data_IF_702896578563
#
_entry.id   IF_702896578563
#
_cell.length_a   1.000
_cell.length_b   1.000
_cell.length_c   1.000
_cell.angle_alpha   90.00
_cell.angle_beta   90.00
_cell.angle_gamma   90.00
#
_symmetry.space_group_name_H-M   'P 1'
#
loop_
_entity.id
_entity.type
_entity.pdbx_description
1 polymer ?
#
# COMPACT_ATOMS: atom_id res chain seq x y z
N UNK A 1 -12.78 -9.25 -8.48
CA UNK A 1 -11.45 -10.01 -7.95
C UNK A 1 -10.89 -8.66 -7.47
N UNK A 2 -10.70 -7.89 -8.01
CA UNK A 2 -9.48 -6.80 -7.58
C UNK A 2 -10.23 -6.12 -6.69
N UNK A 3 -11.81 -5.26 -7.09
CA UNK A 3 -12.29 -4.43 -5.97
C UNK A 3 -12.55 -5.36 -4.65
N UNK A 4 -12.98 -6.46 -4.57
CA UNK A 4 -13.28 -7.53 -3.37
C UNK A 4 -11.36 -7.30 -2.90
N UNK A 5 -10.58 -7.57 -3.25
CA UNK A 5 -9.65 -7.54 -2.69
C UNK A 5 -8.72 -6.28 -1.87
N UNK A 6 -9.16 -5.10 -2.91
CA UNK A 6 -9.12 -3.66 -2.14
C UNK A 6 -9.76 -3.25 -0.90
N UNK A 7 -10.66 -3.81 -0.91
CA UNK A 7 -11.98 -3.63 0.29
C UNK A 7 -11.10 -3.82 1.24
N UNK A 8 -10.86 -5.85 1.27
CA UNK A 8 -9.90 -6.52 2.43
C UNK A 8 -8.58 -6.10 2.67
N UNK A 9 -8.21 -4.85 1.97
CA UNK A 9 -6.89 -4.68 2.01
C UNK A 9 -6.69 -3.27 3.20
N UNK A 10 -8.38 -2.64 2.42
CA UNK A 10 -8.55 -1.55 2.99
C UNK A 10 -8.91 -1.91 4.87
N UNK A 11 -9.61 -3.04 4.87
CA UNK A 11 -9.77 -2.82 6.01
C UNK A 11 -8.95 -3.62 7.17
N UNK A 12 -7.88 -4.41 6.90
CA UNK A 12 -6.91 -4.56 7.20
C UNK A 12 -5.85 -3.26 7.65
N UNK A 13 -5.94 -2.47 6.71
CA UNK A 13 -4.61 -1.10 7.02
C UNK A 13 -5.44 0.11 7.82
N UNK A 14 -6.94 -0.23 7.66
CA UNK A 14 -7.49 0.61 9.11
C UNK A 14 -7.74 0.02 9.93
N UNK A 15 -7.76 -0.96 10.50
CA UNK A 15 -7.54 -1.90 11.61
C UNK A 15 -6.44 -1.78 12.53
N UNK A 16 -5.08 -1.90 11.12
CA UNK A 16 -3.67 -1.32 11.76
C UNK A 16 -3.62 -0.14 12.29
N UNK A 17 -4.14 1.04 11.17
CA UNK A 17 -4.20 2.32 11.95
C UNK A 17 -4.92 2.34 13.77
N UNK A 18 -5.92 2.11 13.77
CA UNK A 18 -6.62 1.90 14.88
C UNK A 18 -5.79 1.11 16.00
N UNK A 19 -5.41 0.09 15.88
CA UNK A 19 -3.89 -0.44 17.19
C UNK A 19 -3.02 0.54 16.62
N UNK A 20 -2.49 1.25 15.92
CA UNK A 20 -1.32 2.42 16.30
C UNK A 20 -2.05 3.40 16.88
N UNK A 21 -2.88 4.01 16.44
CA UNK A 21 -3.71 5.50 17.51
C UNK A 21 -3.82 4.36 18.80
N UNK A 22 -4.59 3.47 18.90
CA UNK A 22 -4.60 3.00 20.44
C UNK A 22 -3.35 3.12 21.42
N UNK A 23 -2.62 2.60 20.60
CA UNK A 23 -1.21 2.86 21.36
C UNK A 23 -0.65 3.76 21.57
N UNK A 24 -1.07 4.33 20.75
CA UNK A 24 -0.26 6.06 20.74
C UNK A 24 -1.53 6.51 22.34
N UNK A 25 -2.47 6.52 22.27
CA UNK A 25 -3.35 6.87 23.25
C UNK A 25 -3.09 6.11 24.49
N UNK A 26 -2.58 4.99 24.50
CA UNK A 26 -2.29 4.49 25.76
C UNK A 26 -1.30 4.98 26.92
N UNK A 27 -0.60 5.08 25.47
CA UNK A 27 0.77 6.01 25.93
C UNK A 27 0.51 7.07 26.70
N UNK A 28 0.10 7.84 26.01
CA UNK A 28 -0.49 9.42 26.18
C UNK A 28 -1.03 9.09 27.46
N UNK A 29 -1.73 8.87 28.02
CA UNK A 29 -2.58 8.06 28.86
C UNK A 29 -1.76 8.09 30.21
N UNK A 30 -0.76 6.76 30.30
CA UNK A 30 -0.17 5.97 31.10
C UNK A 30 0.85 6.86 31.40
N UNK A 31 1.84 7.78 30.65
CA UNK A 31 2.69 8.35 30.65
C UNK A 31 2.78 9.61 31.89
N UNK A 32 3.67 9.39 32.80
CA UNK A 32 3.41 10.38 33.66
C UNK A 32 5.03 11.54 33.09
N UNK A 33 5.67 11.56 32.72
CA UNK A 33 6.80 12.20 32.34
C UNK A 33 6.76 12.24 30.95
N UNK A 34 7.30 13.13 29.92
CA UNK A 34 7.24 13.28 28.46
C UNK A 34 9.23 12.28 27.69
N UNK A 35 9.63 11.71 28.77
CA UNK A 35 10.20 10.81 28.71
C UNK A 35 10.39 9.21 28.24
N UNK A 36 8.62 9.04 29.19
CA UNK A 36 8.52 7.61 29.17
C UNK A 36 7.46 7.35 27.61
N UNK A 37 7.36 8.32 26.81
CA UNK A 37 6.32 7.76 25.73
C UNK A 37 7.18 6.96 24.40
N UNK A 38 8.56 6.90 24.79
CA UNK A 38 9.42 5.64 24.58
C UNK A 38 8.74 4.83 23.54
N UNK A 39 8.06 4.43 22.32
CA UNK A 39 8.45 3.04 21.90
C UNK A 39 9.41 1.90 21.01
N UNK A 40 9.66 0.95 21.54
CA UNK A 40 10.68 0.39 20.72
C UNK A 40 10.53 0.15 19.16
N UNK A 41 11.62 0.13 18.53
CA UNK A 41 11.59 -0.04 16.98
C UNK A 41 11.15 -1.18 16.83
N UNK A 42 11.56 -2.39 17.44
CA UNK A 42 10.82 -3.70 17.24
C UNK A 42 8.87 -3.48 16.81
N UNK A 43 8.31 -2.77 18.17
CA UNK A 43 6.67 -3.07 18.01
C UNK A 43 6.02 -2.16 17.22
N UNK A 44 6.95 -0.46 16.75
CA UNK A 44 6.81 0.31 15.30
C UNK A 44 6.91 -0.33 14.05
N UNK A 45 8.03 -1.43 14.20
CA UNK A 45 7.81 -2.25 12.99
C UNK A 45 7.11 -3.01 12.36
N UNK A 46 6.40 -4.05 13.44
CA UNK A 46 5.75 -4.66 13.18
C UNK A 46 4.43 -4.59 13.17
N UNK A 47 3.81 -3.27 13.76
CA UNK A 47 2.65 -2.54 13.26
C UNK A 47 3.03 -1.58 12.02
N UNK A 48 3.94 -1.38 11.52
CA UNK A 48 4.18 -0.37 10.16
C UNK A 48 4.26 -1.58 9.19
N UNK A 49 4.57 -2.23 9.42
CA UNK A 49 4.57 -3.70 8.52
C UNK A 49 3.50 -4.18 7.13
N UNK A 50 2.56 -4.52 7.92
CA UNK A 50 1.07 -4.39 7.67
C UNK A 50 0.32 -3.12 6.77
N UNK A 51 0.72 -1.93 7.73
CA UNK A 51 0.25 -0.76 7.32
C UNK A 51 1.01 -0.44 5.84
N UNK A 52 2.27 -0.28 6.07
CA UNK A 52 3.13 0.19 4.42
C UNK A 52 2.49 -0.89 3.89
N UNK A 53 2.32 -2.58 3.77
CA UNK A 53 2.48 -2.98 2.59
C UNK A 53 0.58 -3.22 2.38
N UNK A 54 0.18 -3.07 3.03
CA UNK A 54 -1.40 -2.73 2.78
C UNK A 54 -1.58 -1.28 1.60
N UNK A 55 -1.08 -0.24 2.23
CA UNK A 55 -0.74 0.89 1.65
C UNK A 55 -0.09 1.04 0.42
N UNK A 56 0.85 0.50 0.00
CA UNK A 56 1.82 -0.22 -1.31
C UNK A 56 0.32 -0.81 -1.95
N UNK A 57 0.27 -1.80 -2.24
CA UNK A 57 -1.15 -2.53 -2.24
C UNK A 57 -1.94 -2.05 -2.75
N UNK A 58 -2.75 -1.00 -1.98
CA UNK A 58 -3.74 -0.48 -2.68
C UNK A 58 -3.44 0.41 -3.95
N UNK A 59 -2.20 1.16 -3.94
CA UNK A 59 -1.91 1.90 -5.01
C UNK A 59 -1.71 1.02 -6.34
N UNK A 60 -0.76 -0.13 -5.74
CA UNK A 60 -0.52 -1.28 -7.10
C UNK A 60 -1.88 -1.63 -7.75
N UNK A 61 -2.71 -2.31 -6.55
CA UNK A 61 -3.99 -3.14 -7.87
C UNK A 61 -4.79 -1.93 -7.78
N UNK A 62 -5.17 -0.40 -8.05
CA UNK A 62 -5.49 0.69 -8.43
C UNK A 62 -4.83 0.89 -10.25
N UNK A 63 -3.43 0.82 -10.10
CA UNK A 63 -2.91 0.83 -11.27
C UNK A 63 -2.99 -0.75 -11.98
N UNK A 64 -3.72 -2.20 -11.28
CA UNK A 64 -3.44 -3.14 -11.74
C UNK A 64 -5.02 -3.30 -12.55
N UNK A 65 -6.16 -2.79 -11.74
CA UNK A 65 -7.51 -2.47 -12.40
C UNK A 65 -7.38 -1.44 -13.47
N UNK A 66 -6.77 -0.99 -13.70
CA UNK A 66 -6.55 0.37 -15.36
C UNK A 66 -6.45 -0.52 -16.15
N UNK A 67 -5.14 -1.44 -15.86
CA UNK A 67 -3.88 -2.67 -16.63
C UNK A 67 -5.14 -3.51 -17.37
N UNK A 68 -5.83 -4.14 -15.88
CA UNK A 68 -6.87 -5.12 -16.30
C UNK A 68 -7.60 -4.75 -17.24
N UNK A 69 -8.40 -3.26 -17.43
CA UNK A 69 -9.24 -2.45 -18.40
C UNK A 69 -8.96 -2.36 -19.66
N UNK A 70 -7.52 -2.07 -19.47
CA UNK A 70 -6.98 -1.69 -20.83
C UNK A 70 -6.98 -2.98 -21.97
N UNK A 71 -6.29 -4.07 -21.12
CA UNK A 71 -6.51 -5.71 -21.82
C UNK A 71 -7.63 -6.00 -22.16
N UNK A 72 -8.27 -5.50 -21.19
CA UNK A 72 -10.08 -5.94 -21.78
C UNK A 72 -10.75 -5.58 -22.90
N UNK A 73 -9.81 -4.18 -23.47
CA UNK A 73 -10.40 -3.20 -24.40
C UNK A 73 -9.40 -3.46 -25.70
N UNK A 74 -8.62 -4.12 -25.67
CA UNK A 74 -7.64 -4.62 -26.80
C UNK A 74 -7.41 -6.00 -27.16
N UNK A 75 -8.29 -6.91 -25.75
CA UNK A 75 -8.47 -8.66 -26.43
C UNK A 75 -9.52 -9.13 -25.59
N UNK A 76 -10.49 -8.36 -26.18
CA UNK A 76 -12.12 -8.71 -25.68
C UNK A 76 -12.37 -10.54 -25.57
N UNK A 77 -12.06 -11.09 -26.53
CA UNK A 77 -11.92 -12.65 -27.10
C UNK A 77 -11.86 -12.98 -25.59
N UNK A 78 -10.80 -13.08 -25.55
CA UNK A 78 -9.31 -14.16 -24.61
C UNK A 78 -10.17 -13.37 -23.01
N UNK A 79 -10.06 -11.90 -22.64
CA UNK A 79 -10.80 -11.16 -21.35
C UNK A 79 -12.07 -12.41 -21.08
N UNK A 80 -13.50 -12.30 -21.69
CA UNK A 80 -14.04 -12.92 -21.49
C UNK A 80 -14.44 -14.49 -20.87
N UNK A 81 -13.03 -15.35 -21.49
CA UNK A 81 -12.91 -16.94 -20.87
C UNK A 81 -12.29 -16.95 -20.13
N UNK A 82 -11.07 -16.11 -19.45
CA UNK A 82 -9.95 -15.91 -18.77
C UNK A 82 -9.63 -14.70 -17.54
N UNK A 83 -11.12 -13.98 -17.83
CA UNK A 83 -10.85 -12.40 -16.93
C UNK A 83 -10.24 -12.79 -15.02
N UNK A 84 -11.19 -13.52 -15.12
CA UNK A 84 -11.04 -14.27 -13.23
C UNK A 84 -9.34 -14.32 -12.80
N UNK A 85 -8.85 -15.48 -13.71
CA UNK A 85 -7.40 -15.48 -13.30
C UNK A 85 -6.46 -14.41 -13.21
N UNK A 86 -6.61 -13.65 -14.41
CA UNK A 86 -5.98 -12.41 -15.10
C UNK A 86 -6.15 -11.41 -13.55
N UNK A 87 -7.09 -11.44 -12.96
CA UNK A 87 -7.62 -10.84 -11.87
C UNK A 87 -7.02 -11.19 -10.36
N UNK A 88 -6.72 -12.70 -10.50
CA UNK A 88 -6.34 -13.41 -9.30
C UNK A 88 -4.66 -12.97 -9.32
N UNK A 89 -4.08 -13.04 -10.75
CA UNK A 89 -2.55 -13.17 -10.81
C UNK A 89 -1.84 -11.70 -10.38
N UNK A 90 -2.86 -10.40 -11.12
CA UNK A 90 -2.77 -9.08 -10.34
C UNK A 90 -2.43 -8.70 -8.96
N UNK A 91 -3.71 -9.62 -7.90
CA UNK A 91 -3.56 -9.61 -6.57
C UNK A 91 -2.07 -9.97 -6.34
N UNK A 92 -1.75 -11.24 -6.64
CA UNK A 92 -0.65 -12.08 -6.11
C UNK A 92 -0.16 -11.11 -6.27
N UNK A 93 0.61 -10.81 -7.46
CA UNK A 93 1.60 -10.17 -7.62
C UNK A 93 1.66 -8.65 -7.23
N UNK A 94 0.81 -7.61 -7.07
CA UNK A 94 0.50 -6.85 -6.39
C UNK A 94 1.30 -6.78 -4.90
N UNK A 95 0.16 -7.51 -4.11
CA UNK A 95 0.73 -8.03 -2.54
C UNK A 95 1.73 -8.66 -2.49
N UNK A 96 2.56 -9.11 -2.87
CA UNK A 96 4.04 -10.07 -3.18
C UNK A 96 5.21 -8.77 -3.25
N UNK A 97 4.94 -7.79 -4.10
CA UNK A 97 5.78 -6.51 -4.82
C UNK A 97 5.71 -5.86 -3.62
N UNK A 98 4.29 -5.71 -3.13
CA UNK A 98 4.13 -5.05 -1.96
C UNK A 98 5.03 -5.24 -0.93
N UNK A 99 4.91 -6.62 -0.43
CA UNK A 99 5.56 -7.40 0.81
C UNK A 99 7.19 -7.28 0.81
N UNK A 100 7.76 -7.05 -0.60
CA UNK A 100 9.19 -7.23 -0.42
C UNK A 100 9.37 -5.92 -0.82
N UNK A 101 9.11 -4.91 -1.30
CA UNK A 101 9.34 -3.83 -0.88
C UNK A 101 9.38 -3.05 0.27
N UNK A 102 8.10 -3.14 0.94
CA UNK A 102 8.51 -2.85 2.59
C UNK A 102 9.55 -3.94 3.28
N UNK A 103 9.68 -5.11 2.95
CA UNK A 103 10.49 -5.57 3.71
C UNK A 103 12.34 -5.00 3.28
N UNK A 104 11.90 -4.75 2.02
CA UNK A 104 13.29 -3.84 1.57
C UNK A 104 13.49 -2.70 2.12
N UNK A 105 12.35 -1.70 2.15
CA UNK A 105 12.64 -0.36 3.06
C UNK A 105 12.65 -0.64 4.53
N UNK A 106 12.63 -1.90 5.58
CA UNK A 106 12.84 -1.98 6.93
C UNK A 106 14.04 -2.66 7.21
N UNK A 107 15.00 -3.23 6.29
CA UNK A 107 16.31 -3.74 6.32
C UNK A 107 17.13 -3.39 7.03
N UNK A 108 17.36 -1.88 6.87
CA UNK A 108 18.23 -1.32 7.61
C UNK A 108 17.72 -0.43 8.98
N UNK A 109 17.06 -0.90 9.36
CA UNK A 109 16.25 -0.63 10.76
C UNK A 109 17.14 -0.93 12.39
N UNK A 110 17.53 -0.17 12.54
CA UNK A 110 18.19 -0.40 14.09
C UNK A 110 17.23 -1.01 15.13
N UNK A 111 16.89 -2.26 15.63
CA UNK A 111 15.62 -2.80 16.59
C UNK A 111 16.49 -2.64 17.99
N UNK A 112 17.81 -2.03 18.14
CA UNK A 112 18.18 -1.88 19.52
C UNK A 112 17.36 -0.14 19.52
N UNK A 113 17.15 0.57 18.66
CA UNK A 113 16.51 2.02 18.92
C UNK A 113 15.19 1.77 19.80
N UNK A 114 14.68 3.05 20.34
CA UNK A 114 13.30 3.26 20.54
C UNK A 114 13.20 4.90 20.52
N UNK A 115 11.71 4.54 19.38
CA UNK A 115 11.50 6.42 18.70
C UNK A 115 9.91 6.79 19.80
N UNK A 116 9.98 8.07 19.88
CA UNK A 116 9.19 8.72 20.57
C UNK A 116 7.31 8.85 20.05
N UNK A 117 7.91 8.51 18.45
CA UNK A 117 6.35 7.97 17.52
C UNK A 117 6.96 6.83 16.69
N UNK A 118 6.07 6.17 16.35
CA UNK A 118 6.12 4.99 15.48
C UNK A 118 6.39 5.53 13.70
N UNK A 119 5.89 6.94 13.44
CA UNK A 119 6.54 7.47 12.33
C UNK A 119 7.08 7.70 12.48
N UNK A 120 8.59 7.92 13.40
CA UNK A 120 9.86 7.79 13.49
C UNK A 120 10.39 6.47 12.81
N UNK A 121 11.66 7.02 12.38
CA UNK A 121 12.41 5.44 11.93
C UNK A 121 13.70 6.11 11.71
N UNK A 122 14.80 4.95 11.54
CA UNK A 122 15.93 5.54 10.93
C UNK A 122 16.13 6.34 9.82
N UNK A 123 17.47 7.19 9.86
CA UNK A 123 17.65 7.94 8.66
C UNK A 123 17.30 7.36 7.40
N UNK A 124 17.94 6.18 6.55
CA UNK A 124 18.19 5.28 6.03
C UNK A 124 17.07 4.52 5.36
N UNK A 125 15.90 4.17 6.62
CA UNK A 125 14.50 3.95 6.25
C UNK A 125 13.64 5.08 6.01
N UNK A 126 14.10 6.12 6.80
CA UNK A 126 12.89 7.66 5.70
C UNK A 126 13.38 7.92 4.80
N UNK A 127 14.79 7.82 4.23
CA UNK A 127 15.31 7.92 2.56
C UNK A 127 14.43 6.57 1.85
N UNK A 128 14.82 6.07 1.97
CA UNK A 128 14.06 4.35 1.19
C UNK A 128 12.31 4.39 0.99
N UNK A 129 11.98 4.88 2.33
CA UNK A 129 10.08 4.89 2.42
C UNK A 129 9.85 6.23 1.44
N UNK A 130 10.54 7.33 1.14
CA UNK A 130 10.59 8.49 0.62
C UNK A 130 10.53 8.11 -0.65
N UNK A 131 11.21 7.33 -1.60
CA UNK A 131 11.30 6.96 -2.44
C UNK A 131 10.44 6.23 -3.17
N UNK A 132 10.26 5.32 -1.92
CA UNK A 132 8.60 4.36 -2.12
C UNK A 132 8.04 5.25 -2.50
N UNK A 133 7.18 6.44 -1.53
CA UNK A 133 6.39 7.08 -2.16
C UNK A 133 6.50 8.24 -3.07
N UNK A 134 7.34 8.39 -3.09
CA UNK A 134 7.62 9.31 -5.22
C UNK A 134 7.47 8.41 -5.87
N UNK A 135 7.39 6.84 -5.90
CA UNK A 135 7.22 6.16 -7.03
C UNK A 135 5.65 5.84 -6.96
N UNK A 136 4.91 5.75 -5.66
CA UNK A 136 3.57 5.68 -5.70
C UNK A 136 2.74 6.61 -6.25
N UNK A 137 3.50 7.88 -6.17
CA UNK A 137 2.97 9.19 -6.23
C UNK A 137 2.62 9.47 -8.25
N UNK A 138 3.90 8.77 -8.67
CA UNK A 138 4.19 8.23 -10.20
C UNK A 138 3.25 7.43 -10.46
N UNK A 139 2.60 6.15 -10.05
CA UNK A 139 2.11 5.10 -9.84
C UNK A 139 0.67 5.51 -10.15
N UNK A 140 -0.18 6.39 -9.46
CA UNK A 140 -0.55 6.97 -8.91
C UNK A 140 -1.30 8.22 -10.35
N UNK A 141 -0.67 8.87 -10.72
CA UNK A 141 -0.33 9.82 -11.95
C UNK A 141 -0.19 8.85 -12.97
N UNK A 142 -0.42 7.85 -13.50
CA UNK A 142 0.03 6.78 -14.47
C UNK A 142 -1.47 6.27 -14.46
N UNK A 143 -2.17 5.87 -13.42
CA UNK A 143 -3.18 5.46 -12.97
C UNK A 143 -4.53 6.07 -13.03
N UNK A 144 -4.19 7.46 -13.32
CA UNK A 144 -4.92 8.79 -13.64
C UNK A 144 -5.43 8.67 -15.24
N UNK A 145 -4.21 8.93 -15.64
CA UNK A 145 -3.72 9.13 -16.96
C UNK A 145 -4.19 8.01 -17.80
N UNK A 146 -4.34 6.41 -17.35
CA UNK A 146 -4.85 5.64 -18.10
C UNK A 146 -6.46 5.48 -17.81
N UNK A 147 -6.89 5.56 -16.49
CA UNK A 147 -8.47 6.41 -16.82
C UNK A 147 -8.48 7.38 -17.58
N UNK A 148 -8.30 8.40 -17.83
CA UNK A 148 -8.68 9.20 -18.67
C UNK A 148 -8.65 9.09 -20.34
N UNK A 149 -7.95 8.04 -20.79
CA UNK A 149 -7.49 7.18 -21.81
C UNK A 149 -8.73 6.12 -22.07
N UNK A 150 -9.36 5.45 -20.86
CA UNK A 150 -9.89 4.44 -21.15
C UNK A 150 -11.29 4.94 -21.65
N UNK A 151 -11.72 6.81 -20.72
CA UNK A 151 -12.58 6.83 -20.83
C UNK A 151 -13.28 7.73 -22.44
N UNK A 152 -11.73 8.61 -22.47
CA UNK A 152 -12.11 9.01 -23.70
C UNK A 152 -12.11 7.70 -25.29
N UNK A 153 -11.10 6.88 -25.29
CA UNK A 153 -11.77 5.36 -25.92
C UNK A 153 -13.24 5.29 -25.90
N UNK A 154 -13.55 4.95 -24.53
CA UNK A 154 -14.90 4.52 -24.55
C UNK A 154 -16.12 5.36 -25.40
N UNK A 155 -15.61 6.45 -25.20
CA UNK A 155 -17.09 8.23 -26.12
C UNK A 155 -16.73 6.83 -27.53
N UNK A 156 -15.39 7.41 -28.33
CA UNK A 156 -15.35 7.01 -29.44
C UNK A 156 -15.78 6.05 -29.71
N UNK A 157 -15.90 4.68 -28.98
CA UNK A 157 -16.41 3.28 -29.32
C UNK A 157 -18.09 3.41 -29.26
N UNK A 158 -18.51 4.50 -28.98
CA UNK A 158 -20.16 4.50 -28.73
C UNK A 158 -20.53 5.51 -29.90
N UNK A 159 -19.55 6.16 -30.60
CA UNK A 159 -20.35 7.06 -32.08
C UNK A 159 -19.67 6.15 -32.64
#
# INVERSE_FOLDING_TARGET
TLICSQLVIFTIHSVFIILIQMMHLWKYLSSVTPCDIVTSAITCTILRFPLTTSYISLVLLQFMMVLERLVAMFRKADYEKSGWLLGATFVLAGVLTSAMVTLWSIQPENFSNSYAYCSSGSTKTIERLTNINISLCVICALSLVGTLLLRIYNKYALD
#
